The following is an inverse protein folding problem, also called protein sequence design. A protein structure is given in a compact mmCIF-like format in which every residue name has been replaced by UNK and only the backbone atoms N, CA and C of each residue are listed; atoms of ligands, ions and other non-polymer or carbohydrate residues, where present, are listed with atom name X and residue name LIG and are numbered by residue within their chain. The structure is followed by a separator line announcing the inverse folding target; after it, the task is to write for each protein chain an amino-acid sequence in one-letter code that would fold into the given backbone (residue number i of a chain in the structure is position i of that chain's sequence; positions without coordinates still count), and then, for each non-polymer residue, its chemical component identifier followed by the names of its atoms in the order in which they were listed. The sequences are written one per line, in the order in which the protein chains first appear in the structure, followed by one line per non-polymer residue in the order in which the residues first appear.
data_IF_088803321257
#
_entry.id   IF_088803321257
#
_cell.length_a   1.000
_cell.length_b   1.000
_cell.length_c   1.000
_cell.angle_alpha   90.00
_cell.angle_beta   90.00
_cell.angle_gamma   90.00
#
_symmetry.space_group_name_H-M   'P 1'
#
loop_
_entity.id
_entity.type
_entity.pdbx_description
1 polymer ?
#
# COMPACT_ATOMS: atom_id res chain seq x y z
N UNK A 1 57.07 13.56 -11.41
CA UNK A 1 55.75 14.29 -11.83
C UNK A 1 55.86 15.31 -10.46
N UNK A 2 55.29 16.59 -11.19
CA UNK A 2 55.52 17.68 -9.98
C UNK A 2 54.55 17.07 -9.01
N UNK A 3 55.44 17.54 -7.67
CA UNK A 3 54.59 17.49 -6.43
C UNK A 3 52.88 18.47 -6.68
N UNK A 4 52.90 19.11 -7.58
CA UNK A 4 52.19 20.36 -7.56
C UNK A 4 50.66 19.51 -8.34
N UNK A 5 51.36 18.74 -9.41
CA UNK A 5 50.61 17.87 -10.41
C UNK A 5 49.90 16.87 -9.32
N UNK A 6 50.71 16.19 -8.57
CA UNK A 6 50.03 15.07 -7.66
C UNK A 6 49.14 15.58 -6.99
N UNK A 7 49.09 16.79 -6.16
CA UNK A 7 48.51 17.42 -5.46
C UNK A 7 46.59 17.88 -6.00
N UNK A 8 47.07 18.36 -7.07
CA UNK A 8 45.52 18.58 -7.95
C UNK A 8 44.87 17.62 -8.07
N UNK A 9 45.75 16.11 -8.88
CA UNK A 9 44.73 15.44 -9.47
C UNK A 9 44.12 14.84 -8.11
N UNK A 10 44.83 14.86 -6.76
CA UNK A 10 44.24 14.19 -5.48
C UNK A 10 43.00 14.92 -5.40
N UNK A 11 43.36 15.92 -5.18
CA UNK A 11 41.73 17.28 -4.99
C UNK A 11 40.78 17.06 -6.31
N UNK A 12 41.03 16.44 -7.20
CA UNK A 12 39.97 16.61 -8.24
C UNK A 12 39.66 14.93 -8.02
N UNK A 13 40.27 14.10 -7.48
CA UNK A 13 39.69 12.86 -6.88
C UNK A 13 38.56 12.92 -5.90
N UNK A 14 38.83 13.53 -4.97
CA UNK A 14 37.95 14.16 -3.75
C UNK A 14 36.59 14.57 -4.23
N UNK A 15 36.92 15.69 -5.29
CA UNK A 15 35.48 16.37 -5.96
C UNK A 15 34.58 16.10 -6.28
N UNK A 16 35.28 14.70 -7.23
CA UNK A 16 34.43 13.82 -7.91
C UNK A 16 33.62 12.83 -7.30
N UNK A 17 34.08 12.32 -6.03
CA UNK A 17 33.51 11.87 -5.22
C UNK A 17 32.23 11.92 -4.23
N UNK A 18 32.60 13.55 -3.84
CA UNK A 18 31.61 14.29 -3.35
C UNK A 18 30.42 14.49 -4.41
N UNK A 19 30.45 15.14 -5.98
CA UNK A 19 29.45 15.54 -6.96
C UNK A 19 28.91 14.10 -7.02
N UNK A 20 29.43 12.72 -7.06
CA UNK A 20 28.57 11.73 -7.03
C UNK A 20 27.73 10.96 -5.39
N UNK A 21 28.02 11.71 -4.80
CA UNK A 21 27.28 11.37 -3.63
C UNK A 21 25.90 12.43 -3.93
N UNK A 22 26.52 13.59 -4.24
CA UNK A 22 25.63 14.96 -4.50
C UNK A 22 24.31 14.46 -6.06
N UNK A 23 24.97 13.85 -6.99
CA UNK A 23 24.15 13.33 -8.02
C UNK A 23 23.16 11.87 -7.30
N UNK A 24 23.87 11.12 -6.92
CA UNK A 24 22.33 10.11 -6.05
C UNK A 24 21.68 10.33 -5.13
N UNK A 25 21.98 11.22 -4.82
CA UNK A 25 21.14 12.33 -3.61
C UNK A 25 19.92 12.94 -4.54
N UNK A 26 19.54 13.47 -5.42
CA UNK A 26 19.01 13.65 -6.23
C UNK A 26 18.36 12.87 -7.12
N UNK A 27 18.63 11.76 -7.53
CA UNK A 27 18.78 10.90 -8.27
C UNK A 27 17.69 9.59 -7.33
N UNK A 28 17.44 9.50 -6.35
CA UNK A 28 17.41 9.20 -5.25
C UNK A 28 15.43 10.45 -4.61
N UNK A 29 15.61 11.15 -4.92
CA UNK A 29 14.12 11.85 -4.95
C UNK A 29 13.96 12.04 -6.16
N UNK A 30 14.02 11.88 -7.36
CA UNK A 30 13.38 11.70 -8.40
C UNK A 30 12.58 10.00 -8.36
N UNK A 31 13.40 8.98 -7.63
CA UNK A 31 12.47 8.27 -7.97
C UNK A 31 12.02 7.61 -6.62
N UNK A 32 11.15 9.14 -5.44
CA UNK A 32 10.69 9.47 -4.91
C UNK A 32 9.30 9.75 -5.41
N UNK A 33 9.33 10.77 -6.16
CA UNK A 33 8.24 11.44 -7.14
C UNK A 33 7.99 10.40 -7.93
N UNK A 34 8.25 9.87 -8.85
CA UNK A 34 8.18 8.34 -9.87
C UNK A 34 7.35 7.53 -9.49
N UNK A 35 7.10 7.48 -7.90
CA UNK A 35 6.60 6.48 -7.02
C UNK A 35 5.27 6.99 -6.60
N UNK A 36 5.03 8.18 -7.40
CA UNK A 36 3.44 9.27 -6.96
C UNK A 36 2.58 8.43 -8.02
N UNK A 37 2.09 7.75 -7.58
CA UNK A 37 0.04 7.06 -8.69
C UNK A 37 0.44 6.29 -9.67
N UNK A 38 0.98 4.94 -9.21
CA UNK A 38 0.20 3.88 -9.92
C UNK A 38 -0.60 4.08 -8.82
N UNK A 39 -2.46 3.95 -9.33
CA UNK A 39 -3.22 3.41 -8.74
C UNK A 39 -3.50 1.96 -8.11
N UNK A 40 -3.20 1.69 -7.10
CA UNK A 40 -3.46 0.58 -6.51
C UNK A 40 -4.52 -0.10 -7.03
N UNK A 41 -4.33 -1.72 -7.28
CA UNK A 41 -6.11 -2.35 -7.93
C UNK A 41 -7.07 -2.20 -7.36
N UNK A 42 -7.27 -1.76 -5.80
CA UNK A 42 -8.19 -1.83 -4.93
C UNK A 42 -8.46 0.01 -5.39
N UNK A 43 -7.98 0.80 -5.75
CA UNK A 43 -8.12 1.61 -6.20
C UNK A 43 -8.83 2.09 -7.44
N UNK A 44 -8.83 1.34 -8.80
CA UNK A 44 -9.26 1.07 -9.48
C UNK A 44 -10.71 0.42 -9.50
N UNK A 45 -10.78 -0.35 -8.26
CA UNK A 45 -11.95 -1.22 -8.07
C UNK A 45 -12.80 -0.27 -7.51
N UNK A 46 -12.52 0.83 -6.90
CA UNK A 46 -13.09 2.14 -6.15
C UNK A 46 -14.09 2.56 -7.22
N UNK A 47 -13.24 2.78 -7.92
CA UNK A 47 -13.65 3.92 -9.40
C UNK A 47 -15.09 3.40 -10.04
N UNK A 48 -14.42 1.98 -10.37
CA UNK A 48 -14.98 1.63 -11.20
C UNK A 48 -16.79 1.27 -10.09
N UNK A 49 -16.53 0.89 -8.57
CA UNK A 49 -17.74 0.89 -8.23
C UNK A 49 -18.85 2.13 -8.47
N UNK A 50 -17.77 3.85 -8.28
CA UNK A 50 -18.62 4.67 -7.77
C UNK A 50 -18.72 5.34 -9.42
N UNK A 51 -18.24 4.71 -10.72
CA UNK A 51 -19.24 5.04 -12.27
C UNK A 51 -20.34 4.37 -12.25
N UNK A 52 -20.56 3.04 -11.56
CA UNK A 52 -21.80 2.19 -11.64
C UNK A 52 -22.70 2.70 -10.95
N UNK A 53 -22.35 3.32 -9.76
CA UNK A 53 -23.50 4.37 -8.68
C UNK A 53 -23.51 5.30 -9.47
N UNK A 54 -23.08 6.11 -10.12
CA UNK A 54 -23.30 6.85 -11.09
C UNK A 54 -24.40 6.30 -12.34
N UNK A 55 -24.23 5.87 -12.83
CA UNK A 55 -24.80 4.82 -13.99
C UNK A 55 -26.08 4.31 -13.36
N UNK A 56 -26.28 4.10 -12.10
CA UNK A 56 -27.42 3.96 -11.22
C UNK A 56 -27.64 2.01 -11.51
N UNK A 57 -26.45 1.48 -11.30
CA UNK A 57 -26.39 0.05 -11.68
C UNK A 57 -25.45 -0.34 -10.10
N UNK A 58 -26.65 -0.26 -9.75
CA UNK A 58 -25.94 -0.35 -7.40
C UNK A 58 -25.39 -1.68 -7.49
N UNK A 59 -25.76 -2.74 -8.16
CA UNK A 59 -25.68 -4.39 -8.29
C UNK A 59 -24.04 -4.17 -8.63
N UNK A 60 -23.37 -4.08 -9.80
CA UNK A 60 -22.22 -4.22 -10.39
C UNK A 60 -21.66 -2.91 -9.34
N UNK A 61 -21.82 -1.68 -8.90
CA UNK A 61 -21.26 -1.18 -7.70
C UNK A 61 -21.03 -1.76 -6.34
N UNK A 62 -21.96 -2.37 -6.20
CA UNK A 62 -21.49 -3.39 -4.75
C UNK A 62 -20.27 -4.39 -5.23
N UNK A 63 -20.38 -5.04 -6.25
CA UNK A 63 -19.70 -6.04 -6.56
C UNK A 63 -18.04 -5.34 -6.99
N UNK A 64 -17.93 -4.28 -7.50
CA UNK A 64 -16.91 -3.58 -7.71
C UNK A 64 -16.30 -3.03 -6.45
N UNK A 65 -17.02 -2.83 -5.31
CA UNK A 65 -16.49 -2.39 -3.62
C UNK A 65 -16.13 -3.35 -3.22
N UNK A 66 -17.05 -4.88 -2.98
CA UNK A 66 -16.89 -6.37 -2.47
C UNK A 66 -15.45 -6.81 -3.12
N UNK A 67 -14.92 -6.84 -4.02
CA UNK A 67 -13.42 -6.82 -4.96
C UNK A 67 -12.59 -6.19 -4.22
N UNK A 68 -12.64 -4.65 -3.87
CA UNK A 68 -11.46 -3.65 -3.68
C UNK A 68 -11.72 -3.99 -2.18
N UNK A 69 -12.73 -4.71 -1.52
CA UNK A 69 -12.53 -4.83 0.19
C UNK A 69 -11.90 -5.93 0.28
N UNK A 70 -11.77 -7.32 -0.88
CA UNK A 70 -11.10 -8.27 -0.44
C UNK A 70 -9.95 -8.36 -0.82
N UNK A 71 -9.29 -7.19 -1.68
CA UNK A 71 -7.91 -6.82 -1.87
C UNK A 71 -7.25 -6.38 -0.65
N UNK A 72 -8.32 -5.16 0.03
CA UNK A 72 -7.49 -4.57 1.49
C UNK A 72 -7.30 -5.61 2.57
N UNK A 73 -8.29 -6.46 2.53
CA UNK A 73 -8.58 -8.07 3.24
C UNK A 73 -6.71 -8.41 2.99
N UNK A 74 -7.16 -9.01 2.39
CA UNK A 74 -5.75 -9.82 1.60
C UNK A 74 -4.26 -9.04 1.88
N UNK A 75 -4.35 -7.86 1.59
CA UNK A 75 -2.95 -7.11 1.72
C UNK A 75 -2.73 -6.43 3.48
N UNK A 76 -3.77 -6.83 3.90
CA UNK A 76 -3.54 -6.45 5.12
C UNK A 76 -2.96 -8.12 6.02
N UNK A 77 -4.19 -8.92 5.48
CA UNK A 77 -3.25 -10.51 6.06
C UNK A 77 -1.98 -10.26 5.52
N UNK A 78 -1.30 -10.14 4.33
CA UNK A 78 0.10 -10.42 4.11
C UNK A 78 0.86 -9.14 4.40
N UNK A 79 0.56 -8.09 4.80
CA UNK A 79 1.24 -7.08 5.86
C UNK A 79 1.51 -7.91 7.50
N UNK A 80 0.61 -8.29 7.90
CA UNK A 80 0.71 -9.34 9.21
C UNK A 80 1.83 -10.60 9.04
N UNK A 81 1.17 -10.80 8.14
CA UNK A 81 2.41 -11.76 8.00
C UNK A 81 3.51 -12.01 7.60
N UNK A 82 3.93 -10.38 6.79
CA UNK A 82 5.30 -10.66 6.52
C UNK A 82 5.99 -9.66 7.39
N UNK A 83 5.53 -9.18 8.70
CA UNK A 83 5.82 -8.23 9.75
C UNK A 83 7.23 -9.84 10.56
N UNK A 84 7.93 -9.25 10.54
CA UNK A 84 9.06 -10.32 11.66
C UNK A 84 8.59 -10.05 13.31
N UNK A 85 8.07 -9.49 13.48
CA UNK A 85 7.48 -9.40 15.03
C UNK A 85 6.70 -9.62 15.25
N UNK A 86 5.66 -10.38 14.46
CA UNK A 86 4.13 -11.13 14.68
C UNK A 86 4.53 -12.64 15.07
N UNK A 87 5.59 -12.59 15.83
CA UNK A 87 6.54 -13.96 16.35
C UNK A 87 5.03 -14.44 17.66
N UNK A 88 4.26 -13.46 18.02
CA UNK A 88 3.50 -13.52 18.91
C UNK A 88 1.96 -13.95 18.32
N UNK A 89 0.93 -14.80 18.51
CA UNK A 89 -0.20 -14.62 18.16
C UNK A 89 -1.08 -13.80 18.29
N UNK A 90 -0.75 -13.25 19.70
CA UNK A 90 -1.33 -11.91 20.49
C UNK A 90 -1.38 -10.82 19.49
N UNK A 91 0.06 -10.51 18.88
CA UNK A 91 0.19 -9.14 18.69
C UNK A 91 -0.31 -9.27 16.47
N UNK A 92 -0.27 -10.50 16.09
CA UNK A 92 -1.19 -10.58 14.87
C UNK A 92 -2.66 -10.36 15.44
N UNK A 93 -3.48 -10.75 16.12
CA UNK A 93 -4.59 -10.65 16.72
C UNK A 93 -5.33 -8.60 16.75
N UNK A 94 -3.94 -8.22 17.66
CA UNK A 94 -3.85 -6.73 18.18
C UNK A 94 -4.17 -6.08 16.79
N UNK A 95 -2.69 -6.18 15.94
CA UNK A 95 -3.05 -5.56 14.91
C UNK A 95 -4.14 -5.71 14.20
N UNK A 96 -4.69 -7.01 13.71
CA UNK A 96 -5.95 -7.23 13.34
C UNK A 96 -7.26 -6.34 13.21
N UNK A 97 -7.44 -6.07 14.84
CA UNK A 97 -8.27 -5.48 15.72
C UNK A 97 -8.60 -4.09 15.62
N UNK A 98 -6.94 -3.84 15.15
CA UNK A 98 -6.58 -2.01 15.25
C UNK A 98 -7.00 -1.68 13.93
N UNK A 99 -6.69 -2.67 12.74
CA UNK A 99 -6.52 -2.40 11.26
C UNK A 99 -8.43 -2.00 10.75
N UNK A 100 -8.51 -3.66 10.79
CA UNK A 100 -10.06 -4.23 10.36
C UNK A 100 -10.63 -3.64 10.53
N UNK A 101 -11.33 -2.98 11.59
CA UNK A 101 -13.05 -2.06 11.81
C UNK A 101 -12.37 -0.82 10.86
N UNK A 102 -11.36 -0.16 10.63
CA UNK A 102 -11.18 0.48 9.72
C UNK A 102 -11.27 0.60 8.47
N UNK A 103 -11.23 -0.60 8.02
CA UNK A 103 -11.75 -0.88 6.74
C UNK A 103 -12.97 -1.10 6.14
N UNK A 104 -13.61 -1.92 7.39
CA UNK A 104 -15.52 -2.50 7.26
C UNK A 104 -15.89 -1.01 7.80
N UNK A 105 -15.60 0.03 8.58
CA UNK A 105 -15.97 1.56 8.29
C UNK A 105 -16.27 2.17 6.98
N UNK A 106 -14.82 2.37 6.17
CA UNK A 106 -14.59 2.58 5.06
C UNK A 106 -15.67 2.02 3.85
N UNK A 107 -15.42 0.53 3.78
CA UNK A 107 -16.51 0.19 3.02
C UNK A 107 -17.76 0.01 3.13
N UNK A 108 -18.68 -0.23 4.37
CA UNK A 108 -19.71 -0.16 4.85
C UNK A 108 -20.53 0.91 4.73
N UNK A 109 -19.72 2.68 4.36
CA UNK A 109 -20.30 3.60 3.94
C UNK A 109 -20.59 3.48 2.52
N UNK A 110 -19.89 2.88 1.77
CA UNK A 110 -19.93 2.75 0.40
C UNK A 110 -21.13 1.47 -0.19
N UNK A 111 -21.50 0.31 0.69
CA UNK A 111 -22.33 -0.81 0.48
C UNK A 111 -23.09 0.16 0.98
N UNK A 112 -23.97 0.94 1.79
CA UNK A 112 -25.01 1.74 2.41
C UNK A 112 -25.44 2.51 0.62
N UNK A 113 -24.72 2.67 0.09
CA UNK A 113 -25.03 3.93 -0.95
C UNK A 113 -25.54 2.55 -2.37
N UNK A 114 -25.26 1.55 -2.38
CA UNK A 114 -25.88 0.38 -3.64
C UNK A 114 -27.21 -0.11 -2.83
N UNK A 115 -26.87 0.05 -1.59
CA UNK A 115 -28.43 -0.68 -0.65
C UNK A 115 -27.86 -2.21 -0.40
N UNK A 116 -26.61 -2.94 -0.46
CA UNK A 116 -26.34 -4.56 -0.47
C UNK A 116 -25.48 -4.10 0.64
N UNK A 117 -26.07 -5.83 1.79
CA UNK A 117 -25.00 -5.44 2.57
C UNK A 117 -23.55 -6.53 2.36
N UNK A 118 -22.53 -6.58 2.93
CA UNK A 118 -21.69 -7.77 2.93
C UNK A 118 -21.49 -8.37 4.46
N UNK A 119 -21.46 -9.51 4.49
CA UNK A 119 -21.28 -10.56 6.23
C UNK A 119 -19.94 -9.81 6.59
N UNK A 120 -19.81 -8.76 7.04
CA UNK A 120 -18.21 -8.19 7.96
C UNK A 120 -18.01 -9.23 8.67
N UNK A 121 -18.55 -10.41 9.47
CA UNK A 121 -18.11 -11.05 10.68
C UNK A 121 -17.68 -12.86 9.82
N UNK A 122 -17.56 -13.03 8.66
CA UNK A 122 -16.72 -14.11 7.80
C UNK A 122 -15.10 -13.28 7.94
N UNK A 123 -14.77 -12.45 8.15
CA UNK A 123 -13.55 -11.47 8.44
C UNK A 123 -12.88 -10.85 9.40
N UNK A 124 -13.61 -11.23 10.50
CA UNK A 124 -13.09 -10.36 11.42
C UNK A 124 -12.30 -10.94 12.44
N UNK A 125 -11.21 -11.67 12.10
CA UNK A 125 -10.17 -12.51 12.78
C UNK A 125 -9.32 -12.65 11.54
N UNK A 126 -7.95 -12.51 12.43
CA UNK A 126 -6.72 -13.06 11.58
C UNK A 126 -6.25 -14.29 10.55
N UNK A 127 -7.20 -15.23 11.67
CA UNK A 127 -7.55 -16.31 11.43
C UNK A 127 -8.13 -17.32 10.84
N UNK A 128 -9.31 -16.47 10.51
CA UNK A 128 -10.34 -16.98 9.81
C UNK A 128 -10.10 -16.64 8.26
N UNK A 129 -9.46 -15.34 8.25
CA UNK A 129 -8.88 -14.85 6.93
C UNK A 129 -8.01 -15.68 6.32
N UNK A 130 -6.53 -16.38 7.17
CA UNK A 130 -6.12 -17.28 7.08
C UNK A 130 -5.95 -18.48 6.84
N UNK A 131 -7.48 -18.50 6.79
CA UNK A 131 -7.91 -20.37 6.18
C UNK A 131 -8.68 -20.20 5.07
N UNK A 132 -8.90 -19.22 4.49
CA UNK A 132 -9.70 -18.47 3.40
C UNK A 132 -8.27 -18.63 1.73
N UNK A 133 -7.14 -18.49 2.72
CA UNK A 133 -6.08 -17.45 1.49
C UNK A 133 -5.28 -18.86 1.23
#
# INVERSE_FOLDING_TARGET
MNNLVSIIILVFAFLQIILFFKLWGMATDIKKMSMKHTPSEEDNWIKKGQLFCLNGDKEKAFECYKKAFYISISELHNQISLKFNAQLMSDRTNMWNSYYPNIVSYYNKKFERTGFSLNFDDYNSFEKVSSLL
#
